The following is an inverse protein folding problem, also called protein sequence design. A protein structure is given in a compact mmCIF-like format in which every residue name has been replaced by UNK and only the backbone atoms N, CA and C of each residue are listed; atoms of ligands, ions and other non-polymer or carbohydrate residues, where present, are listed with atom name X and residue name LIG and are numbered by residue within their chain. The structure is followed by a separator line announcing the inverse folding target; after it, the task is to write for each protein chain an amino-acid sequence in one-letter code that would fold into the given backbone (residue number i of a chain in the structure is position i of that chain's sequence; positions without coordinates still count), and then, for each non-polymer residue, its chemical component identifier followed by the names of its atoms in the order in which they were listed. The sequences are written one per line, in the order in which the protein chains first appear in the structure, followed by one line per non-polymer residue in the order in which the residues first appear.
data_IF_010192809625
#
_entry.id   IF_010192809625
#
_cell.length_a   1.000
_cell.length_b   1.000
_cell.length_c   1.000
_cell.angle_alpha   90.00
_cell.angle_beta   90.00
_cell.angle_gamma   90.00
#
_symmetry.space_group_name_H-M   'P 1'
#
loop_
_entity.id
_entity.type
_entity.pdbx_description
1 polymer ?
#
# COMPACT_ATOMS: atom_id res chain seq x y z
N UNK A 1 18.50 17.41 -21.18
CA UNK A 1 17.95 16.63 -20.52
C UNK A 1 17.41 16.44 -20.07
N UNK A 2 16.10 15.27 -21.27
CA UNK A 2 15.10 15.47 -20.17
C UNK A 2 15.35 14.01 -19.29
N UNK A 3 15.53 14.23 -18.35
CA UNK A 3 15.16 13.23 -16.84
C UNK A 3 13.95 13.30 -16.81
N UNK A 4 13.40 11.60 -17.13
CA UNK A 4 12.22 11.44 -16.76
C UNK A 4 11.51 10.98 -15.60
N UNK A 5 11.32 11.16 -14.70
CA UNK A 5 10.56 11.40 -13.73
C UNK A 5 9.47 10.38 -13.38
N UNK A 6 9.20 9.59 -14.40
CA UNK A 6 8.56 7.87 -13.95
C UNK A 6 8.30 7.36 -13.39
N UNK A 7 7.74 7.31 -12.15
CA UNK A 7 8.24 6.55 -10.93
C UNK A 7 7.97 5.21 -11.16
N UNK A 8 9.56 4.72 -11.64
CA UNK A 8 9.49 3.34 -11.76
C UNK A 8 8.60 2.53 -10.58
N UNK A 9 8.14 1.28 -11.25
CA UNK A 9 8.13 0.00 -10.10
C UNK A 9 8.81 -0.15 -9.21
N UNK A 10 8.48 -0.13 -7.95
CA UNK A 10 9.47 -0.46 -7.30
C UNK A 10 8.71 -1.21 -5.73
N UNK A 11 9.24 -2.79 -5.48
CA UNK A 11 8.55 -3.33 -4.70
C UNK A 11 9.76 -3.55 -3.50
N UNK A 12 9.09 -3.28 -2.43
CA UNK A 12 9.45 -2.91 -0.67
C UNK A 12 9.34 -4.21 0.49
N UNK A 13 10.14 -5.07 0.50
CA UNK A 13 9.99 -5.40 2.21
C UNK A 13 10.84 -5.34 3.29
N UNK A 14 9.64 -5.07 4.51
CA UNK A 14 10.39 -4.58 5.93
C UNK A 14 9.90 -6.00 6.69
N UNK A 15 10.57 -6.40 7.51
CA UNK A 15 10.12 -7.08 8.69
C UNK A 15 10.58 -6.68 9.90
N UNK A 16 9.88 -6.41 10.77
CA UNK A 16 9.95 -5.79 12.35
C UNK A 16 9.54 -7.38 13.16
N UNK A 17 10.71 -7.41 14.27
CA UNK A 17 10.55 -8.52 15.24
C UNK A 17 10.64 -7.51 16.52
N UNK A 18 9.72 -8.24 17.47
CA UNK A 18 9.28 -7.54 19.24
C UNK A 18 10.61 -8.15 19.80
N UNK A 19 10.70 -7.71 20.84
CA UNK A 19 10.83 -8.23 22.18
C UNK A 19 10.39 -10.00 22.66
N UNK A 20 9.15 -10.01 22.63
CA UNK A 20 8.52 -10.97 22.71
C UNK A 20 8.86 -12.16 21.66
N UNK A 21 9.31 -11.84 20.93
CA UNK A 21 9.97 -12.53 19.24
C UNK A 21 8.41 -12.80 18.55
N UNK A 22 7.32 -11.92 18.55
CA UNK A 22 6.34 -11.70 17.33
C UNK A 22 6.94 -10.84 16.43
N UNK A 23 6.79 -11.22 15.16
CA UNK A 23 6.89 -10.49 14.17
C UNK A 23 6.07 -10.11 12.94
N UNK A 24 5.99 -8.99 12.96
CA UNK A 24 5.05 -8.71 11.78
C UNK A 24 5.88 -8.27 10.03
N UNK A 25 5.53 -8.32 9.11
CA UNK A 25 5.96 -8.28 7.66
C UNK A 25 5.05 -7.16 7.26
N UNK A 26 5.35 -6.33 6.30
CA UNK A 26 5.20 -5.30 5.88
C UNK A 26 5.73 -5.38 3.80
N UNK A 27 4.71 -5.86 3.15
CA UNK A 27 5.58 -5.47 1.64
C UNK A 27 4.39 -4.14 1.09
N UNK A 28 5.34 -3.35 0.17
CA UNK A 28 4.91 -2.78 -0.60
C UNK A 28 5.30 -2.51 -1.96
N UNK A 29 4.18 -2.51 -3.02
CA UNK A 29 4.64 -1.96 -4.10
C UNK A 29 4.43 -0.53 -4.75
N UNK A 30 4.99 -0.02 -5.85
CA UNK A 30 4.96 1.80 -5.80
C UNK A 30 4.63 1.78 -7.82
N UNK A 31 3.94 1.89 -8.60
CA UNK A 31 3.69 1.58 -10.10
C UNK A 31 3.07 3.14 -10.29
N UNK A 32 4.10 3.93 -11.02
CA UNK A 32 3.36 4.98 -11.74
C UNK A 32 2.64 6.06 -10.34
N UNK A 33 3.06 6.10 -9.36
CA UNK A 33 2.34 6.86 -8.32
C UNK A 33 1.44 6.02 -7.49
N UNK A 34 0.67 5.15 -8.12
CA UNK A 34 -0.37 4.17 -7.18
C UNK A 34 0.54 3.07 -6.24
N UNK A 35 -0.03 2.83 -5.12
CA UNK A 35 0.86 1.89 -4.00
C UNK A 35 -0.48 1.24 -3.87
N UNK A 36 0.13 0.01 -3.62
CA UNK A 36 -0.64 -1.34 -2.74
C UNK A 36 0.66 -1.92 -1.70
N UNK A 37 -0.09 -2.00 -0.60
CA UNK A 37 0.58 -2.73 0.42
C UNK A 37 0.03 -3.31 1.32
N UNK A 38 0.76 -4.43 1.87
CA UNK A 38 -0.23 -5.87 2.37
C UNK A 38 0.87 -5.76 3.84
N UNK A 39 0.15 -6.10 4.67
CA UNK A 39 1.03 -6.02 6.25
C UNK A 39 0.36 -7.74 6.55
N UNK A 40 1.45 -8.28 7.43
CA UNK A 40 1.18 -9.54 8.51
C UNK A 40 1.29 -9.43 8.90
N UNK A 41 0.95 -9.44 10.44
CA UNK A 41 0.77 -9.66 11.65
C UNK A 41 1.32 -11.05 12.28
N UNK A 42 1.81 -11.17 13.86
CA UNK A 42 2.52 -12.42 14.07
C UNK A 42 1.79 -13.61 13.92
N UNK A 43 0.06 -13.34 14.03
CA UNK A 43 -0.80 -14.64 13.67
C UNK A 43 -1.21 -15.06 12.88
N UNK A 44 -0.59 -14.18 11.33
CA UNK A 44 -0.96 -14.54 10.56
C UNK A 44 -1.69 -13.38 9.46
N UNK A 45 -2.19 -12.86 10.34
CA UNK A 45 -3.55 -11.99 10.43
C UNK A 45 -3.09 -10.90 9.30
N UNK A 46 -3.60 -10.63 8.16
CA UNK A 46 -3.25 -9.93 6.98
C UNK A 46 -4.26 -8.60 6.59
N UNK A 47 -3.54 -7.23 6.78
CA UNK A 47 -4.50 -5.87 6.26
C UNK A 47 -3.86 -5.83 5.35
N UNK A 48 -4.30 -5.30 3.59
CA UNK A 48 -4.18 -4.55 2.73
C UNK A 48 -4.21 -3.29 2.75
N UNK A 49 -3.50 -2.24 1.96
CA UNK A 49 -3.91 -0.96 1.45
C UNK A 49 -3.79 -0.88 -0.01
N UNK A 50 -4.98 -0.35 -1.04
CA UNK A 50 -4.45 -0.09 -2.01
C UNK A 50 -4.95 0.96 -2.70
N UNK A 51 -4.24 1.90 -3.40
CA UNK A 51 -4.16 3.39 -3.73
C UNK A 51 -4.16 3.29 -5.04
N UNK A 52 -4.95 3.97 -6.72
CA UNK A 52 -4.70 4.04 -7.34
C UNK A 52 -4.87 5.91 -7.56
N UNK A 53 -3.87 6.16 -8.29
CA UNK A 53 -3.86 7.29 -8.59
C UNK A 53 -3.94 7.37 -10.05
N UNK A 54 -4.55 8.09 -10.71
CA UNK A 54 -5.10 9.04 -11.89
C UNK A 54 -4.91 10.30 -12.25
N UNK A 55 -5.17 10.81 -13.61
CA UNK A 55 -5.13 11.91 -13.97
C UNK A 55 -6.38 12.16 -13.30
N UNK A 56 -7.38 12.27 -13.31
CA UNK A 56 -8.87 11.98 -12.52
C UNK A 56 -9.41 12.25 -11.28
N UNK A 57 -8.19 11.56 -10.23
CA UNK A 57 -8.61 11.21 -8.79
C UNK A 57 -7.93 10.72 -8.35
N UNK A 58 -8.02 10.15 -7.43
CA UNK A 58 -7.38 8.93 -6.29
C UNK A 58 -8.65 8.32 -5.37
N UNK A 59 -8.67 6.75 -5.88
CA UNK A 59 -9.47 5.95 -4.89
C UNK A 59 -7.96 4.85 -4.12
N UNK A 60 -8.87 5.08 -2.96
CA UNK A 60 -8.06 4.60 -1.50
C UNK A 60 -9.05 3.61 -1.22
N UNK A 61 -8.61 2.37 -0.74
CA UNK A 61 -9.28 1.31 0.04
C UNK A 61 -8.24 0.81 0.79
N UNK A 62 -8.77 -0.01 2.07
CA UNK A 62 -8.04 -0.82 3.31
C UNK A 62 -9.10 -1.46 3.47
N UNK A 63 -8.59 -2.70 3.15
CA UNK A 63 -8.57 -4.31 4.10
C UNK A 63 -8.70 -5.02 5.50
N UNK A 64 -9.15 -4.71 6.10
CA UNK A 64 -8.96 -5.51 7.45
C UNK A 64 -8.62 -6.90 8.06
N UNK A 65 -8.29 -7.67 8.89
CA UNK A 65 -7.60 -8.89 8.00
C UNK A 65 -9.08 -9.62 8.60
N UNK A 66 -10.07 -9.43 9.00
CA UNK A 66 -11.38 -9.68 8.80
C UNK A 66 -12.30 -9.40 7.52
N UNK A 67 -11.74 -9.09 6.76
CA UNK A 67 -12.22 -8.56 5.32
C UNK A 67 -12.86 -7.72 5.18
N UNK A 68 -13.37 -6.81 6.42
CA UNK A 68 -14.32 -5.17 6.05
C UNK A 68 -13.21 -4.44 5.58
N UNK A 69 -13.74 -3.94 4.77
CA UNK A 69 -12.85 -2.68 3.41
C UNK A 69 -13.73 -1.39 3.69
N UNK A 70 -12.82 -0.37 3.81
CA UNK A 70 -12.91 0.98 3.59
C UNK A 70 -12.74 1.97 2.43
N UNK A 71 -13.53 2.61 1.92
CA UNK A 71 -13.16 2.95 0.50
C UNK A 71 -13.04 4.51 0.58
N UNK A 72 -12.07 5.44 -0.09
CA UNK A 72 -12.62 6.70 -0.08
C UNK A 72 -11.95 7.25 -1.18
N UNK A 73 -13.23 7.81 -2.40
CA UNK A 73 -12.30 8.55 -3.56
C UNK A 73 -12.45 9.88 -3.79
N UNK A 74 -11.51 10.96 -3.78
CA UNK A 74 -11.50 11.96 -4.44
C UNK A 74 -11.35 12.62 -5.70
N UNK A 75 -12.26 13.13 -6.38
CA UNK A 75 -11.63 14.13 -7.69
C UNK A 75 -11.18 14.86 -7.83
N UNK A 76 -10.12 15.35 -8.23
CA UNK A 76 -9.40 16.36 -8.91
C UNK A 76 -10.75 17.13 -9.51
N UNK A 77 -10.11 18.44 -8.86
CA UNK A 77 -11.06 19.44 -9.87
C UNK A 77 -10.43 20.59 -9.93
N UNK A 78 -10.34 20.68 -11.23
CA UNK A 78 -9.44 21.88 -11.44
C UNK A 78 -9.21 23.62 -10.85
#
# INVERSE_FOLDING_TARGET
MLISLDAQARETSSTVTGPNGQTTTRQTQREAGSVNSTVTGPDGNTATRNVNRTAEGTDASVTGPNGQTTTRSVTRTP
#
